data_IF_798453584765
#
_entry.id   IF_798453584765
#
_cell.length_a   1.000
_cell.length_b   1.000
_cell.length_c   1.000
_cell.angle_alpha   90.00
_cell.angle_beta   90.00
_cell.angle_gamma   90.00
#
_symmetry.space_group_name_H-M   'P 1'
#
loop_
_entity.id
_entity.type
_entity.pdbx_description
1 polymer ?
#
# COMPACT_ATOMS: atom_id res chain seq x y z
N UNK A 1 9.28 -15.82 -5.95
CA UNK A 1 8.80 -15.23 -4.95
C UNK A 1 10.00 -14.43 -3.95
N UNK A 2 10.33 -15.88 -3.22
CA UNK A 2 11.13 -16.17 -2.17
C UNK A 2 12.56 -15.88 -1.87
N UNK A 3 13.54 -16.02 -3.56
CA UNK A 3 14.41 -15.40 -4.13
C UNK A 3 14.54 -13.95 -4.05
N UNK A 4 13.69 -13.08 -4.25
CA UNK A 4 13.65 -11.56 -4.74
C UNK A 4 13.49 -11.02 -3.17
N UNK A 5 12.43 -12.07 -2.14
CA UNK A 5 12.72 -11.30 -0.94
C UNK A 5 14.13 -11.31 -0.39
N UNK A 6 14.36 -12.20 -0.17
CA UNK A 6 15.92 -12.72 0.34
C UNK A 6 16.48 -11.98 -0.08
N UNK A 7 16.84 -11.14 -1.21
CA UNK A 7 17.77 -9.95 -2.09
C UNK A 7 17.85 -8.89 -1.55
N UNK A 8 16.34 -8.55 -1.18
CA UNK A 8 15.62 -7.40 -0.71
C UNK A 8 16.63 -7.08 0.70
N UNK A 9 15.68 -8.34 1.72
CA UNK A 9 16.44 -8.34 3.41
C UNK A 9 17.65 -8.43 3.16
N UNK A 10 18.59 -9.17 2.63
CA UNK A 10 20.45 -9.38 2.04
C UNK A 10 20.44 -7.42 2.35
N UNK A 11 20.23 -6.58 1.17
CA UNK A 11 20.68 -5.14 0.69
C UNK A 11 20.45 -4.07 2.13
N UNK A 12 18.79 -4.80 2.55
CA UNK A 12 18.44 -3.91 3.60
C UNK A 12 19.62 -4.30 4.71
N UNK A 13 19.82 -5.41 5.13
CA UNK A 13 20.77 -5.61 6.01
C UNK A 13 22.45 -4.99 5.81
N UNK A 14 22.82 -5.20 4.63
CA UNK A 14 23.61 -4.27 4.08
C UNK A 14 23.50 -2.92 4.33
N UNK A 15 22.76 -2.29 4.01
CA UNK A 15 22.38 -0.63 4.33
C UNK A 15 22.54 -0.44 5.48
N UNK A 16 22.06 -0.95 6.74
CA UNK A 16 21.83 -0.91 7.90
C UNK A 16 23.90 -0.83 8.29
N UNK A 17 24.78 -1.42 8.13
CA UNK A 17 25.75 -2.05 7.97
C UNK A 17 26.62 -0.77 7.39
N UNK A 18 26.07 0.09 6.70
CA UNK A 18 27.14 1.35 6.35
C UNK A 18 27.00 3.05 7.07
N UNK A 19 28.30 2.85 7.81
CA UNK A 19 28.31 4.10 8.47
C UNK A 19 28.92 5.45 7.18
N UNK A 20 29.55 5.15 6.30
CA UNK A 20 29.84 6.18 5.33
C UNK A 20 28.61 7.12 4.67
N UNK A 21 28.77 7.88 5.26
CA UNK A 21 27.78 8.81 4.60
C UNK A 21 27.70 9.26 3.04
N UNK A 22 28.88 9.46 2.63
CA UNK A 22 29.38 9.47 0.77
C UNK A 22 28.65 8.46 0.53
N UNK A 23 29.28 6.87 1.06
CA UNK A 23 28.65 6.16 0.17
C UNK A 23 26.84 5.54 0.14
N UNK A 24 26.21 6.43 1.22
CA UNK A 24 25.05 6.11 1.38
C UNK A 24 24.62 7.20 0.76
N UNK A 25 24.95 8.33 0.36
CA UNK A 25 24.57 9.18 -0.56
C UNK A 25 24.43 8.78 -2.03
N UNK A 26 25.53 8.28 -2.20
CA UNK A 26 25.80 7.73 -3.73
C UNK A 26 24.85 6.51 -4.12
N UNK A 27 24.22 5.44 -3.18
CA UNK A 27 23.78 4.71 -3.57
C UNK A 27 22.13 5.28 -3.50
N UNK A 28 21.60 6.06 -2.39
CA UNK A 28 20.66 7.33 -2.88
C UNK A 28 20.17 7.45 -3.84
N UNK A 29 21.36 8.23 -4.40
CA UNK A 29 21.39 8.93 -5.87
C UNK A 29 21.24 7.72 -6.84
N UNK A 30 21.69 6.60 -6.55
CA UNK A 30 21.39 4.92 -7.65
C UNK A 30 20.09 4.87 -7.67
N UNK A 31 19.88 4.71 -6.65
CA UNK A 31 17.93 3.96 -6.22
C UNK A 31 17.07 5.39 -7.07
N UNK A 32 17.43 6.22 -6.55
CA UNK A 32 16.00 7.44 -7.29
C UNK A 32 16.58 7.75 -8.70
N UNK A 33 17.48 7.18 -9.19
CA UNK A 33 17.69 7.37 -10.50
C UNK A 33 17.44 6.15 -10.95
N UNK A 34 17.47 5.28 -10.52
CA UNK A 34 17.12 3.63 -11.19
C UNK A 34 15.82 4.29 -11.29
N UNK A 35 15.02 4.24 -12.03
CA UNK A 35 13.55 5.09 -12.39
C UNK A 35 12.76 3.88 -12.14
N UNK A 36 12.58 3.46 -11.07
CA UNK A 36 10.99 2.57 -10.16
C UNK A 36 10.18 2.99 -11.78
N UNK A 37 9.64 2.10 -12.47
CA UNK A 37 8.51 2.39 -13.34
C UNK A 37 7.80 2.44 -12.35
N UNK A 38 7.16 3.90 -12.64
CA UNK A 38 5.79 4.43 -11.98
C UNK A 38 4.81 3.16 -13.36
N UNK A 39 4.63 2.40 -12.42
CA UNK A 39 3.71 0.79 -12.85
C UNK A 39 2.39 1.50 -12.22
N UNK A 40 2.07 2.55 -12.23
CA UNK A 40 0.62 3.58 -12.40
C UNK A 40 0.03 2.30 -12.24
N UNK A 41 -0.78 1.69 -11.52
CA UNK A 41 -1.27 0.35 -10.76
C UNK A 41 -2.22 0.60 -11.88
N UNK A 42 -2.64 0.05 -13.07
CA UNK A 42 -4.09 0.68 -14.03
C UNK A 42 -5.23 -0.10 -13.78
N UNK A 43 -6.14 0.21 -12.85
CA UNK A 43 -7.18 -0.34 -12.01
C UNK A 43 -7.89 -0.94 -13.16
N UNK A 44 -8.26 -2.42 -13.01
CA UNK A 44 -9.31 -2.90 -13.56
C UNK A 44 -10.42 -2.13 -14.68
N UNK A 45 -11.14 -2.68 -15.33
CA UNK A 45 -12.64 -1.78 -15.75
C UNK A 45 -14.00 -2.16 -14.56
N UNK A 46 -13.80 -3.39 -14.17
CA UNK A 46 -14.28 -3.73 -12.62
C UNK A 46 -13.99 -2.95 -10.94
N UNK A 47 -12.76 -2.58 -11.20
CA UNK A 47 -12.34 -1.56 -10.32
C UNK A 47 -12.94 0.36 -10.05
N UNK A 48 -13.14 0.16 -11.71
CA UNK A 48 -13.43 1.74 -11.87
C UNK A 48 -14.92 1.67 -11.75
N UNK A 49 -15.45 0.63 -12.37
CA UNK A 49 -16.93 0.50 -11.99
C UNK A 49 -17.27 0.33 -10.46
N UNK A 50 -16.56 -0.06 -9.72
CA UNK A 50 -17.10 0.00 -8.03
C UNK A 50 -16.66 1.50 -7.42
N UNK A 51 -15.89 1.97 -7.68
CA UNK A 51 -15.50 3.04 -7.40
C UNK A 51 -16.59 4.37 -7.90
N UNK A 52 -17.11 4.57 -9.16
CA UNK A 52 -18.27 5.25 -9.69
C UNK A 52 -19.44 4.67 -8.99
N UNK A 53 -19.98 3.09 -8.59
CA UNK A 53 -20.89 3.11 -8.09
C UNK A 53 -20.72 4.08 -5.89
N UNK A 54 -19.60 3.05 -5.79
CA UNK A 54 -19.26 4.26 -4.96
C UNK A 54 -19.53 5.49 -4.73
N UNK A 55 -19.45 6.72 -5.39
CA UNK A 55 -19.62 7.77 -5.76
C UNK A 55 -20.84 7.90 -5.41
N UNK A 56 -21.91 7.25 -6.65
CA UNK A 56 -23.20 7.15 -6.51
C UNK A 56 -23.64 7.16 -4.89
N UNK A 57 -23.19 6.36 -4.06
CA UNK A 57 -23.61 5.59 -2.53
C UNK A 57 -23.39 6.91 -2.15
N UNK A 58 -22.38 7.42 -2.14
CA UNK A 58 -21.43 8.92 -1.55
C UNK A 58 -23.13 9.71 -1.83
N UNK A 59 -23.41 10.39 -2.87
CA UNK A 59 -24.02 10.93 -3.55
C UNK A 59 -25.86 10.87 -2.63
N UNK A 60 -25.92 9.56 -2.87
CA UNK A 60 -27.63 9.58 -2.31
C UNK A 60 -27.61 9.23 -1.06
N UNK A 61 -26.71 9.16 -0.16
CA UNK A 61 -26.76 8.97 1.36
C UNK A 61 -26.62 7.29 1.58
N UNK A 62 -26.02 6.87 0.73
CA UNK A 62 -26.03 4.89 1.22
C UNK A 62 -24.96 4.69 1.28
N UNK A 63 -24.05 5.43 2.80
CA UNK A 63 -22.97 5.00 3.43
C UNK A 63 -23.58 5.37 5.19
N UNK A 64 -22.70 4.67 6.12
CA UNK A 64 -22.76 4.11 7.10
C UNK A 64 -21.56 4.87 7.71
N UNK A 65 -22.33 5.76 9.00
CA UNK A 65 -20.88 6.13 10.10
C UNK A 65 -20.20 5.43 10.64
N UNK A 66 -19.07 5.36 10.94
CA UNK A 66 -17.72 4.70 11.53
C UNK A 66 -17.98 4.26 12.83
N UNK A 67 -18.93 4.90 13.27
CA UNK A 67 -19.38 4.82 14.51
C UNK A 67 -20.29 3.17 14.48
N UNK A 68 -21.56 3.77 13.63
CA UNK A 68 -22.39 2.37 13.41
C UNK A 68 -21.45 1.19 12.38
N UNK A 69 -20.74 1.17 12.14
CA UNK A 69 -19.77 -0.01 11.55
C UNK A 69 -19.36 -0.74 12.73
N UNK A 70 -18.67 0.38 13.43
CA UNK A 70 -17.96 -0.55 14.51
C UNK A 70 -18.74 -1.55 16.01
N UNK A 71 -20.40 -0.75 16.06
CA UNK A 71 -21.19 -1.46 16.68
C UNK A 71 -21.90 -2.40 15.87
N UNK A 72 -21.74 -2.67 14.75
CA UNK A 72 -22.43 -3.79 13.68
C UNK A 72 -21.33 -4.93 13.78
N UNK A 73 -19.74 -4.34 13.79
CA UNK A 73 -18.81 -5.33 14.02
C UNK A 73 -18.35 -5.93 15.06
N UNK A 74 -18.66 -5.44 16.40
CA UNK A 74 -19.57 -5.77 17.74
C UNK A 74 -20.39 -6.69 17.83
N UNK A 75 -21.27 -6.76 17.37
CA UNK A 75 -22.63 -7.33 17.10
C UNK A 75 -22.25 -8.93 16.47
N UNK A 76 -21.83 -8.54 15.28
CA UNK A 76 -20.89 -9.89 14.71
C UNK A 76 -20.16 -10.37 15.44
N UNK A 77 -19.02 -10.38 16.19
CA UNK A 77 -18.00 -10.74 17.22
C UNK A 77 -19.17 -11.37 18.00
N UNK A 78 -20.20 -10.34 18.64
CA UNK A 78 -21.11 -11.30 19.57
C UNK A 78 -21.87 -12.20 19.86
N UNK A 79 -21.92 -12.53 18.46
CA UNK A 79 -22.77 -13.50 18.11
C UNK A 79 -22.67 -15.00 17.45
N UNK A 80 -21.47 -15.10 18.89
CA UNK A 80 -20.86 -16.77 18.85
C UNK A 80 -21.51 -17.13 19.68
#
# INVERSE_FOLDING_TARGET
MATIDNLRNSIIDKLLTITNKKYLLALYQLVEKSSVEQDTVKLTQEQVLMLELSDEDIKTGKFISQEQLDKDDLQWLNGR
#
